data_IF_091708276242
#
_entry.id   IF_091708276242
#
_cell.length_a   1.000
_cell.length_b   1.000
_cell.length_c   1.000
_cell.angle_alpha   90.00
_cell.angle_beta   90.00
_cell.angle_gamma   90.00
#
_symmetry.space_group_name_H-M   'P 1'
#
loop_
_entity.id
_entity.type
_entity.pdbx_description
1 polymer ?
#
# COMPACT_ATOMS: atom_id res chain seq x y z
N UNK A 1 11.01 38.73 -21.22
CA UNK A 1 9.79 38.31 -20.46
C UNK A 1 10.50 36.84 -19.78
N UNK A 2 10.65 37.29 -18.43
CA UNK A 2 10.76 35.65 -17.75
C UNK A 2 9.63 34.64 -17.24
N UNK A 3 9.07 33.97 -17.53
CA UNK A 3 8.38 32.99 -16.78
C UNK A 3 8.38 32.73 -15.66
N UNK A 4 7.41 32.90 -14.81
CA UNK A 4 7.63 32.86 -13.52
C UNK A 4 6.60 32.01 -12.71
N UNK A 5 7.01 30.67 -12.92
CA UNK A 5 6.09 29.23 -12.59
C UNK A 5 5.23 29.82 -10.83
N UNK A 6 4.51 29.68 -10.75
CA UNK A 6 3.74 29.77 -9.68
C UNK A 6 4.11 28.74 -8.48
N UNK A 7 4.53 28.72 -7.19
CA UNK A 7 5.10 28.14 -6.27
C UNK A 7 4.42 26.91 -5.98
N UNK A 8 4.75 25.80 -5.92
CA UNK A 8 3.97 24.67 -5.81
C UNK A 8 3.05 24.91 -4.43
N UNK A 9 1.81 24.75 -4.56
CA UNK A 9 0.99 24.90 -3.42
C UNK A 9 0.69 23.61 -3.21
N UNK A 10 1.20 22.66 -1.70
CA UNK A 10 0.22 21.82 -0.94
C UNK A 10 -1.13 21.68 -1.07
N UNK A 11 -2.28 21.37 -2.54
CA UNK A 11 -3.61 21.16 -2.49
C UNK A 11 -3.98 19.70 -2.04
N UNK A 12 -4.79 19.81 -1.03
CA UNK A 12 -5.82 18.52 -0.91
C UNK A 12 -5.67 17.71 -2.00
N UNK A 13 -5.85 18.01 -3.56
CA UNK A 13 -5.38 17.38 -4.24
C UNK A 13 -4.60 16.41 -4.89
N UNK A 14 -3.19 16.95 -4.16
CA UNK A 14 -1.66 16.59 -4.59
C UNK A 14 -1.89 15.49 -3.30
N UNK A 15 -2.48 15.49 -2.01
CA UNK A 15 -2.67 14.48 -1.06
C UNK A 15 -3.58 13.41 -1.86
N UNK A 16 -4.53 13.55 -2.95
CA UNK A 16 -5.28 12.20 -3.05
C UNK A 16 -4.88 11.61 -4.32
N UNK A 17 -3.62 12.50 -4.46
CA UNK A 17 -2.71 11.97 -6.24
C UNK A 17 -1.83 11.01 -5.25
N UNK A 18 -1.22 11.62 -4.34
CA UNK A 18 0.30 11.06 -3.20
C UNK A 18 -1.01 9.32 -3.02
N UNK A 19 -2.01 9.42 -2.37
CA UNK A 19 -2.59 8.55 -1.73
C UNK A 19 -2.73 7.31 -2.91
N UNK A 20 -3.40 7.72 -3.98
CA UNK A 20 -4.35 7.24 -4.75
C UNK A 20 -2.43 6.57 -5.92
N UNK A 21 -1.44 6.90 -5.92
CA UNK A 21 -0.78 6.72 -7.14
C UNK A 21 0.60 6.02 -6.15
N UNK A 22 0.69 6.48 -4.88
CA UNK A 22 1.75 6.19 -4.10
C UNK A 22 1.56 4.56 -3.37
N UNK A 23 0.30 5.58 -2.39
CA UNK A 23 -0.16 4.53 -0.96
C UNK A 23 -0.69 3.47 -1.54
N UNK A 24 -1.85 3.87 -2.31
CA UNK A 24 -2.64 2.25 -2.92
C UNK A 24 -1.30 1.34 -3.51
N UNK A 25 -0.95 1.61 -4.68
CA UNK A 25 -0.06 0.34 -4.53
C UNK A 25 0.63 -0.20 -4.05
N UNK A 26 1.38 0.29 -3.40
CA UNK A 26 2.45 -0.04 -1.75
C UNK A 26 1.43 -0.63 -1.07
N UNK A 27 0.23 -0.26 -0.24
CA UNK A 27 0.10 -1.17 0.76
C UNK A 27 -1.28 -2.37 -0.34
N UNK A 28 -1.40 -1.97 -1.22
CA UNK A 28 -1.66 -3.25 -1.95
C UNK A 28 -1.15 -4.52 -2.19
N UNK A 29 0.78 -3.79 -2.66
CA UNK A 29 1.30 -5.24 -3.04
C UNK A 29 1.89 -6.12 -1.98
N UNK A 30 1.86 -5.00 -0.34
CA UNK A 30 2.09 -5.50 0.72
C UNK A 30 1.03 -6.37 1.36
N UNK A 31 -0.14 -5.94 1.21
CA UNK A 31 -1.27 -6.66 1.20
C UNK A 31 -1.03 -8.06 0.31
N UNK A 32 -1.05 -8.49 -0.68
CA UNK A 32 -0.67 -9.32 -1.59
C UNK A 32 0.30 -10.33 -1.23
N UNK A 33 1.26 -9.68 -0.42
CA UNK A 33 2.72 -10.26 0.07
C UNK A 33 1.92 -11.22 1.13
N UNK A 34 1.13 -10.38 2.07
CA UNK A 34 1.04 -11.04 2.81
C UNK A 34 -0.16 -11.97 3.01
N UNK A 35 -0.80 -12.12 2.24
CA UNK A 35 -2.19 -13.56 1.75
C UNK A 35 -1.32 -14.12 1.15
N UNK A 36 -0.23 -14.13 0.58
CA UNK A 36 0.69 -15.00 0.06
C UNK A 36 1.73 -15.51 1.43
N UNK A 37 2.43 -14.74 2.04
CA UNK A 37 2.58 -15.83 2.98
C UNK A 37 1.46 -16.33 3.82
N UNK A 38 0.44 -15.77 4.05
CA UNK A 38 -0.75 -16.36 4.76
C UNK A 38 -0.82 -18.19 4.15
N UNK A 39 -0.97 -18.05 3.03
CA UNK A 39 -1.32 -19.37 2.42
C UNK A 39 0.02 -20.31 2.05
N UNK A 40 1.16 -19.71 2.05
CA UNK A 40 2.30 -20.47 2.00
C UNK A 40 2.53 -21.31 3.89
N UNK A 41 2.63 -20.73 4.59
CA UNK A 41 2.52 -20.89 6.28
C UNK A 41 1.51 -22.06 6.29
N UNK A 42 -0.01 -21.59 5.72
CA UNK A 42 -0.90 -22.61 6.21
C UNK A 42 -0.64 -23.85 5.73
N UNK A 43 -0.22 -23.96 3.96
CA UNK A 43 0.09 -25.06 3.71
C UNK A 43 1.05 -25.74 3.53
N UNK A 44 2.33 -25.20 4.36
CA UNK A 44 3.69 -25.95 4.27
C UNK A 44 3.99 -25.93 5.44
N UNK A 45 3.98 -25.07 6.59
CA UNK A 45 4.37 -24.98 7.78
C UNK A 45 3.23 -25.28 8.57
N UNK A 46 1.76 -25.74 8.41
CA UNK A 46 0.71 -25.83 9.27
C UNK A 46 0.63 -25.01 10.40
N UNK A 47 0.64 -23.45 10.18
CA UNK A 47 1.33 -22.61 10.97
C UNK A 47 0.27 -21.69 10.69
N UNK A 48 -0.15 -20.96 11.37
CA UNK A 48 -0.75 -19.60 10.86
C UNK A 48 -0.12 -18.34 11.01
N UNK A 49 0.12 -17.77 10.65
CA UNK A 49 0.96 -16.55 10.02
C UNK A 49 0.40 -15.17 9.49
N UNK A 50 -0.11 -14.02 9.77
CA UNK A 50 -0.31 -12.70 9.10
C UNK A 50 -1.31 -12.12 9.85
N UNK A 51 -2.38 -11.91 9.21
CA UNK A 51 -3.46 -11.11 10.26
C UNK A 51 -4.45 -11.82 10.43
N UNK A 52 -4.83 -12.36 8.87
CA UNK A 52 -5.98 -14.07 8.93
C UNK A 52 -5.39 -14.91 10.11
N UNK A 53 -4.63 -14.68 10.42
CA UNK A 53 -4.53 -15.85 11.65
C UNK A 53 -5.55 -15.45 13.12
N UNK A 54 -5.70 -13.95 12.67
CA UNK A 54 -6.40 -13.53 13.92
C UNK A 54 -8.32 -13.86 13.68
N UNK A 55 -8.59 -14.35 12.64
CA UNK A 55 -9.85 -15.29 12.15
C UNK A 55 -10.23 -16.62 12.09
N UNK A 56 -8.96 -17.01 12.28
CA UNK A 56 -8.70 -19.06 12.68
C UNK A 56 -8.91 -19.35 13.62
#
# INVERSE_FOLDING_TARGET
MGWRIAPPRVTLGAAFAVLKYIALPLFGALALLDVIFYLYFQHVLGRCYGVLCLLS
#
